data_IF_626730433315
#
_entry.id   IF_626730433315
#
_cell.length_a   1.000
_cell.length_b   1.000
_cell.length_c   1.000
_cell.angle_alpha   90.00
_cell.angle_beta   90.00
_cell.angle_gamma   90.00
#
_symmetry.space_group_name_H-M   'P 1'
#
loop_
_entity.id
_entity.type
_entity.pdbx_description
1 polymer ?
#
# COMPACT_ATOMS: atom_id res chain seq x y z
N UNK A 1 3.66 1.65 -5.64
CA UNK A 1 2.43 0.34 -5.77
C UNK A 1 2.79 -0.19 -4.49
N UNK A 2 1.19 -0.59 -4.03
CA UNK A 2 1.62 -1.53 -2.55
C UNK A 2 0.55 -2.89 -2.48
N UNK A 3 0.80 -3.90 -1.63
CA UNK A 3 0.32 -5.04 -1.16
C UNK A 3 -0.75 -4.83 -0.38
N UNK A 4 -2.05 -4.90 -0.45
CA UNK A 4 -2.91 -4.85 0.41
C UNK A 4 -3.79 -5.79 1.11
N UNK A 5 -4.43 -6.09 2.17
CA UNK A 5 -5.57 -6.72 2.80
C UNK A 5 -6.75 -6.72 1.42
N UNK A 6 -7.53 -7.54 1.02
CA UNK A 6 -9.07 -7.81 1.02
C UNK A 6 -8.69 -7.59 -0.34
N UNK A 7 -9.82 -8.06 -1.01
CA UNK A 7 -10.08 -7.43 -2.32
C UNK A 7 -10.60 -6.20 -2.61
N UNK A 8 -9.61 -5.03 -3.12
CA UNK A 8 -10.09 -3.68 -3.33
C UNK A 8 -10.69 -3.34 -4.08
N UNK A 9 -11.34 -2.52 -4.26
CA UNK A 9 -11.90 -1.72 -5.20
C UNK A 9 -11.09 -1.18 -6.50
N UNK A 10 -12.40 -1.32 -7.55
CA UNK A 10 -11.07 -1.64 -8.85
C UNK A 10 -10.50 0.16 -9.04
N UNK A 11 -11.09 1.15 -8.60
CA UNK A 11 -10.60 1.99 -8.69
C UNK A 11 -11.52 2.81 -7.74
N UNK A 12 -10.76 3.76 -6.65
CA UNK A 12 -11.37 4.94 -5.95
C UNK A 12 -10.20 5.79 -5.44
N UNK A 13 -10.71 7.34 -5.21
CA UNK A 13 -10.71 8.29 -4.92
C UNK A 13 -10.62 8.79 -3.46
N UNK A 14 -9.86 8.72 -2.73
CA UNK A 14 -10.57 9.15 -1.29
C UNK A 14 -9.31 10.82 -1.23
N UNK A 15 -10.69 11.13 -0.64
CA UNK A 15 -10.22 12.70 -0.20
C UNK A 15 -10.94 12.52 1.41
N UNK A 16 -10.15 12.05 2.26
CA UNK A 16 -9.86 11.97 3.80
C UNK A 16 -9.16 13.18 4.05
N UNK A 17 -9.22 13.98 5.42
CA UNK A 17 -8.64 14.66 6.00
C UNK A 17 -7.64 14.00 7.00
N UNK A 18 -6.60 13.93 7.30
CA UNK A 18 -5.47 13.52 8.05
C UNK A 18 -5.16 14.35 8.80
N UNK A 19 -5.21 13.66 10.34
CA UNK A 19 -4.54 14.78 11.45
C UNK A 19 -3.05 13.91 11.58
N UNK A 20 -2.19 15.26 11.63
CA UNK A 20 -0.72 14.50 12.04
C UNK A 20 -0.33 15.05 13.19
N UNK A 21 0.88 14.37 13.73
CA UNK A 21 1.54 14.31 15.19
C UNK A 21 1.35 15.83 15.97
N UNK A 22 1.14 16.80 15.09
CA UNK A 22 0.81 17.89 15.96
C UNK A 22 -0.86 18.15 16.15
N UNK A 23 -1.84 17.56 16.12
CA UNK A 23 -2.96 17.35 15.94
C UNK A 23 -3.63 18.56 14.73
N UNK A 24 -2.75 18.65 14.11
CA UNK A 24 -3.56 20.09 12.70
C UNK A 24 -4.20 19.03 11.62
N UNK A 25 -5.11 19.01 11.11
CA UNK A 25 -6.36 18.37 10.36
C UNK A 25 -5.58 19.16 8.93
N UNK A 26 -5.34 17.93 8.08
CA UNK A 26 -4.68 18.75 6.76
C UNK A 26 -5.63 17.82 5.96
N UNK A 27 -6.18 18.35 4.85
CA UNK A 27 -6.64 17.60 3.57
C UNK A 27 -5.58 17.02 2.75
N UNK A 28 -5.91 15.83 2.44
CA UNK A 28 -5.35 14.59 1.84
C UNK A 28 -6.22 13.89 0.56
N UNK A 29 -6.10 13.35 -0.47
CA UNK A 29 -6.24 13.31 -1.57
C UNK A 29 -5.28 11.96 -2.25
N UNK A 30 -6.02 11.03 -2.62
CA UNK A 30 -4.85 9.83 -3.14
C UNK A 30 -5.94 9.12 -3.85
N UNK A 31 -5.72 9.28 -5.13
CA UNK A 31 -6.26 8.10 -6.16
C UNK A 31 -5.42 6.45 -6.00
N UNK A 32 -6.28 5.66 -6.04
CA UNK A 32 -6.40 3.89 -6.17
C UNK A 32 -6.48 3.69 -7.38
N UNK A 33 -5.77 2.33 -7.76
CA UNK A 33 -6.12 1.60 -8.96
C UNK A 33 -5.67 0.17 -8.60
N UNK A 34 -6.61 -0.71 -8.92
CA UNK A 34 -6.37 -2.22 -8.44
C UNK A 34 -5.33 -2.75 -9.78
N UNK A 35 -4.50 -3.86 -9.87
CA UNK A 35 -4.16 -4.24 -10.73
C UNK A 35 -4.18 -5.37 -10.78
N UNK A 36 -3.91 -6.19 -9.40
CA UNK A 36 -4.44 -7.63 -9.22
C UNK A 36 -5.16 -8.17 -7.97
N UNK A 37 -5.59 -9.51 -8.01
CA UNK A 37 -6.27 -9.97 -6.76
C UNK A 37 -5.85 -10.94 -6.83
N UNK A 38 -5.64 -11.79 -5.52
CA UNK A 38 -5.82 -13.28 -5.02
C UNK A 38 -6.11 -13.95 -4.05
N UNK A 39 -6.38 -15.02 -3.92
CA UNK A 39 -6.48 -15.18 -2.57
C UNK A 39 -5.75 -17.01 -2.36
N UNK A 40 -5.68 -16.71 -1.27
CA UNK A 40 -4.55 -17.76 -0.53
C UNK A 40 -5.64 -18.79 0.41
N UNK A 41 -5.78 -20.16 0.05
CA UNK A 41 -6.17 -21.45 1.24
C UNK A 41 -5.13 -20.98 2.44
N UNK A 42 -5.53 -19.54 3.15
CA UNK A 42 -4.74 -19.92 4.84
C UNK A 42 -5.86 -19.22 5.35
N UNK A 43 -5.97 -19.85 6.73
CA UNK A 43 -7.22 -19.36 7.60
C UNK A 43 -7.12 -18.12 8.62
N UNK A 44 -7.59 -17.32 8.25
CA UNK A 44 -7.34 -15.79 9.36
C UNK A 44 -8.69 -15.51 9.75
N UNK A 45 -8.46 -16.00 11.28
CA UNK A 45 -9.82 -15.22 12.65
C UNK A 45 -11.34 -16.16 11.76
N UNK A 46 -11.81 -15.34 11.38
CA UNK A 46 -13.20 -16.20 11.16
C UNK A 46 -13.35 -16.66 9.67
N UNK A 47 -12.48 -16.35 8.90
CA UNK A 47 -12.64 -16.68 7.01
C UNK A 47 -11.56 -17.95 7.20
N UNK A 48 -11.55 -18.56 6.11
CA UNK A 48 -11.20 -20.20 5.71
C UNK A 48 -10.26 -19.37 4.73
N UNK A 49 -10.34 -18.34 4.23
CA UNK A 49 -9.03 -17.80 3.18
C UNK A 49 -8.77 -16.88 3.43
N UNK A 50 -7.47 -16.01 2.33
CA UNK A 50 -6.84 -14.75 2.79
C UNK A 50 -6.71 -14.20 1.62
N UNK A 51 -7.99 -12.64 1.67
CA UNK A 51 -7.93 -12.34 0.50
C UNK A 51 -6.35 -11.33 0.42
N UNK A 52 -6.05 -10.45 -1.27
CA UNK A 52 -5.04 -9.94 -0.87
C UNK A 52 -5.46 -9.25 -2.45
N UNK A 53 -4.61 -7.82 -2.85
CA UNK A 53 -4.58 -6.94 -4.00
C UNK A 53 -3.51 -6.28 -4.06
N UNK A 54 -2.54 -6.50 -5.18
CA UNK A 54 -1.82 -5.68 -6.16
C UNK A 54 -2.77 -4.22 -6.13
N UNK A 55 -1.92 -2.85 -5.81
CA UNK A 55 -3.11 -1.81 -6.03
C UNK A 55 -1.82 -0.50 -6.72
N UNK A 56 -1.86 0.49 -7.61
CA UNK A 56 -1.25 1.05 -7.55
C UNK A 56 -1.69 2.67 -6.67
N UNK A 57 -1.32 3.77 -6.38
CA UNK A 57 -1.25 4.15 -5.21
C UNK A 57 -0.79 5.53 -5.73
N UNK A 58 -1.70 6.78 -6.60
CA UNK A 58 -1.27 7.64 -6.72
C UNK A 58 -1.46 9.06 -5.76
N UNK A 59 -0.76 9.75 -4.61
CA UNK A 59 -1.16 10.63 -3.57
C UNK A 59 -0.79 11.61 -4.79
N UNK A 60 -2.27 12.79 -4.83
CA UNK A 60 -2.11 14.25 -5.00
C UNK A 60 -1.67 14.89 -4.03
N UNK A 61 -1.77 14.34 -2.91
CA UNK A 61 -1.24 15.57 -1.32
C UNK A 61 0.38 14.58 -0.99
N UNK A 62 0.69 15.29 -0.60
CA UNK A 62 1.99 14.70 0.28
C UNK A 62 1.99 14.59 1.76
N UNK A 63 0.92 14.04 2.36
CA UNK A 63 0.77 14.13 4.04
C UNK A 63 1.54 12.84 4.57
N UNK A 64 1.66 13.09 5.23
CA UNK A 64 2.85 12.12 6.37
C UNK A 64 1.94 10.78 6.00
N UNK A 65 2.35 9.77 6.05
CA UNK A 65 1.68 8.52 6.01
C UNK A 65 0.55 8.52 5.32
N UNK A 66 0.18 9.54 4.31
CA UNK A 66 -1.33 9.26 3.60
C UNK A 66 -1.69 8.10 3.16
N UNK A 67 -1.44 7.33 2.06
CA UNK A 67 -1.10 6.12 1.58
C UNK A 67 -1.58 5.14 2.16
N UNK A 68 -0.50 4.91 3.59
CA UNK A 68 -1.01 3.59 4.58
C UNK A 68 -2.20 4.13 5.65
N UNK A 69 -2.71 5.48 5.75
CA UNK A 69 -3.49 5.78 6.35
C UNK A 69 -4.88 5.24 5.39
N UNK A 70 -4.99 5.73 4.67
CA UNK A 70 -5.92 6.03 3.44
C UNK A 70 -6.40 4.83 3.14
N UNK A 71 -5.45 4.06 2.94
CA UNK A 71 -5.65 2.17 2.63
C UNK A 71 -6.32 1.65 4.22
N UNK A 72 -5.43 2.26 5.42
CA UNK A 72 -6.17 1.56 6.20
C UNK A 72 -8.19 2.22 6.95
N UNK A 73 -7.38 3.22 6.40
CA UNK A 73 -9.41 4.06 6.68
C UNK A 73 -10.63 3.37 5.53
N UNK A 74 -9.94 2.55 4.06
CA UNK A 74 -10.58 1.67 3.56
C UNK A 74 -11.15 0.37 3.88
N UNK A 75 -10.27 0.20 5.41
CA UNK A 75 -10.36 -1.26 5.66
C UNK A 75 -9.63 -2.22 4.64
N UNK A 76 -8.39 -1.71 4.42
CA UNK A 76 -7.54 -2.24 3.52
C UNK A 76 -6.01 -1.86 3.66
N UNK A 77 -5.62 -2.12 4.48
CA UNK A 77 -4.30 -1.56 5.20
C UNK A 77 -3.44 -2.44 4.49
N UNK A 78 -1.68 -1.90 4.39
CA UNK A 78 -1.13 -2.73 3.68
C UNK A 78 -0.11 -4.23 4.90
N UNK A 79 0.23 -4.77 3.69
CA UNK A 79 0.54 -5.69 4.20
C UNK A 79 1.97 -5.73 5.06
N UNK A 80 2.26 -5.68 5.91
CA UNK A 80 3.57 -5.06 7.26
C UNK A 80 3.23 -4.05 7.40
N UNK A 81 2.53 -3.30 7.25
CA UNK A 81 2.80 -2.05 8.19
C UNK A 81 2.31 -2.06 9.22
N UNK A 82 3.30 -1.21 10.75
CA UNK A 82 3.18 -1.57 11.82
C UNK A 82 1.88 -1.05 12.40
N UNK A 83 2.12 0.63 12.28
CA UNK A 83 1.08 1.32 13.09
C UNK A 83 -0.71 1.94 12.23
N UNK A 84 -0.38 1.60 11.42
CA UNK A 84 -1.68 1.84 10.48
C UNK A 84 -2.41 -0.05 9.81
N UNK A 85 -1.38 -1.26 10.05
CA UNK A 85 -1.81 -2.27 9.44
C UNK A 85 -2.59 -3.54 10.27
N UNK A 86 -3.11 -4.49 9.56
CA UNK A 86 -3.54 -5.63 10.45
C UNK A 86 -2.80 -6.23 11.46
N UNK A 87 -2.32 -6.08 12.22
CA UNK A 87 -1.56 -7.07 13.38
C UNK A 87 -1.48 -8.51 13.10
N UNK A 88 -2.48 -8.94 13.27
CA UNK A 88 -2.67 -10.59 12.71
C UNK A 88 -2.40 -11.07 11.84
N UNK A 89 -2.81 -10.09 10.37
CA UNK A 89 -1.88 -10.52 9.44
C UNK A 89 -0.37 -10.29 9.68
N UNK A 90 -0.03 -9.11 9.69
CA UNK A 90 1.14 -8.79 9.87
C UNK A 90 2.07 -10.08 10.63
N UNK A 91 1.78 -10.64 11.64
CA UNK A 91 1.94 -11.73 12.40
C UNK A 91 1.78 -13.50 11.81
N UNK A 92 1.14 -13.49 10.90
CA UNK A 92 0.84 -14.18 9.97
C UNK A 92 1.98 -14.20 8.82
N UNK A 93 2.15 -13.18 8.53
CA UNK A 93 3.02 -13.07 7.21
C UNK A 93 4.44 -13.23 8.04
N UNK A 94 4.83 -12.80 8.88
CA UNK A 94 6.31 -12.98 9.53
C UNK A 94 6.19 -14.26 10.46
N UNK A 95 5.63 -15.32 10.71
CA UNK A 95 5.70 -16.22 11.34
C UNK A 95 6.14 -17.54 9.81
N UNK A 96 4.99 -17.07 8.34
CA UNK A 96 4.81 -18.40 7.54
C UNK A 96 6.15 -17.86 6.74
N UNK A 97 6.81 -16.73 6.56
CA UNK A 97 7.50 -16.20 5.41
C UNK A 97 8.71 -15.39 6.12
N UNK A 98 8.67 -14.80 6.91
CA UNK A 98 9.99 -14.14 7.90
C UNK A 98 9.63 -12.62 7.10
N UNK A 99 8.73 -12.19 6.94
CA UNK A 99 8.48 -11.09 5.94
C UNK A 99 8.00 -10.03 7.15
N UNK A 100 9.23 -9.28 7.04
CA UNK A 100 9.04 -8.19 8.53
C UNK A 100 8.97 -6.00 7.54
N UNK A 101 8.90 -6.01 6.45
CA UNK A 101 8.99 -5.20 5.78
C UNK A 101 7.37 -4.83 5.54
N UNK A 102 7.13 -3.17 5.06
CA UNK A 102 5.93 -2.67 4.77
C UNK A 102 5.82 -2.88 3.34
N UNK A 103 5.12 -3.41 2.69
CA UNK A 103 5.03 -3.68 1.11
C UNK A 103 4.03 -2.82 0.33
N UNK A 104 4.75 -1.68 0.85
CA UNK A 104 4.46 -0.33 -0.06
C UNK A 104 5.76 0.24 -0.85
N UNK A 105 6.25 0.41 -1.96
CA UNK A 105 6.88 0.52 -3.21
C UNK A 105 6.92 2.33 -4.11
N UNK A 106 7.36 2.98 -3.64
CA UNK A 106 7.77 4.20 -4.79
C UNK A 106 7.97 3.97 -5.93
N UNK A 107 7.33 3.44 -7.32
CA UNK A 107 7.96 2.66 -8.35
C UNK A 107 8.16 4.00 -9.18
N UNK A 108 7.25 5.09 -9.11
CA UNK A 108 7.93 6.18 -10.02
C UNK A 108 7.69 7.87 -9.38
N UNK A 109 8.42 8.36 -9.82
CA UNK A 109 8.86 9.85 -9.54
C UNK A 109 8.70 10.45 -10.71
N UNK A 110 7.86 11.84 -11.08
CA UNK A 110 7.63 12.34 -12.16
C UNK A 110 8.11 13.85 -11.46
N UNK A 111 8.91 14.44 -12.38
CA UNK A 111 9.17 16.17 -11.62
C UNK A 111 9.55 16.72 -12.97
N UNK A 112 9.34 18.43 -13.08
CA UNK A 112 10.01 19.26 -13.87
C UNK A 112 11.33 19.14 -13.25
N UNK A 113 12.43 19.39 -13.80
CA UNK A 113 13.59 19.86 -13.48
C UNK A 113 13.59 20.66 -13.14
N UNK A 114 14.28 21.37 -11.88
CA UNK A 114 14.31 22.85 -11.39
C UNK A 114 15.07 24.23 -12.46
N UNK A 115 16.08 23.50 -12.83
CA UNK A 115 17.11 24.62 -13.47
C UNK A 115 16.17 24.73 -15.54
N UNK A 116 15.94 23.73 -15.79
CA UNK A 116 15.47 23.52 -17.30
C UNK A 116 14.38 23.42 -17.66
N UNK A 117 13.71 23.17 -16.67
CA UNK A 117 11.76 22.64 -17.04
C UNK A 117 11.72 21.39 -17.56
N UNK A 118 12.45 20.72 -17.91
CA UNK A 118 12.34 19.05 -18.98
C UNK A 118 11.86 18.38 -17.79
N UNK A 119 10.56 17.27 -18.20
CA UNK A 119 10.05 16.50 -17.53
C UNK A 119 11.43 14.99 -17.18
N UNK A 120 11.56 15.17 -15.97
CA UNK A 120 11.69 14.01 -15.09
C UNK A 120 11.15 12.59 -14.89
N UNK A 121 11.07 11.57 -15.45
CA UNK A 121 10.87 10.64 -14.93
C UNK A 121 11.81 8.89 -14.12
N UNK A 122 11.73 9.43 -12.92
CA UNK A 122 12.75 8.63 -12.42
C UNK A 122 12.26 7.55 -11.72
N UNK A 123 12.12 6.58 -12.15
CA UNK A 123 11.74 4.73 -11.83
C UNK A 123 12.75 4.30 -10.88
N UNK A 124 12.23 3.45 -9.42
CA UNK A 124 13.10 2.53 -8.87
C UNK A 124 12.26 1.30 -9.30
N UNK A 125 13.61 0.65 -9.03
CA UNK A 125 13.49 -0.64 -9.25
C UNK A 125 12.62 -1.48 -8.19
N UNK A 126 11.82 -2.93 -7.56
CA UNK A 126 11.27 -3.26 -6.94
C UNK A 126 12.23 -3.76 -5.85
N UNK A 127 12.05 -3.31 -4.72
CA UNK A 127 13.10 -4.39 -3.64
C UNK A 127 12.64 -6.22 -3.44
N UNK A 128 13.76 -6.75 -3.30
CA UNK A 128 13.94 -8.17 -3.35
C UNK A 128 12.64 -8.89 -2.32
N UNK A 129 12.41 -8.23 -1.37
CA UNK A 129 11.43 -8.89 -0.57
C UNK A 129 9.68 -8.52 -1.27
N UNK A 130 9.72 -7.23 -1.64
CA UNK A 130 8.04 -6.86 -2.54
C UNK A 130 8.33 -8.37 -4.28
N UNK A 131 9.53 -8.20 -4.83
CA UNK A 131 9.69 -9.37 -5.66
C UNK A 131 8.88 -10.48 -4.78
N UNK A 132 9.87 -10.79 -4.01
CA UNK A 132 9.69 -12.21 -3.16
C UNK A 132 7.89 -12.97 -3.25
N UNK A 133 7.30 -11.60 -2.40
CA UNK A 133 6.04 -11.89 -2.05
C UNK A 133 4.78 -11.62 -2.69
N UNK A 134 5.20 -10.60 -4.07
CA UNK A 134 4.17 -10.92 -5.18
C UNK A 134 4.51 -12.29 -5.81
N UNK A 135 5.43 -13.11 -5.88
CA UNK A 135 5.98 -14.35 -5.95
C UNK A 135 5.14 -15.68 -5.19
N UNK A 136 5.02 -15.03 -3.74
CA UNK A 136 4.53 -16.10 -2.71
C UNK A 136 3.09 -15.95 -2.88
N UNK A 137 2.17 -14.48 -3.47
CA UNK A 137 1.21 -14.57 -3.41
C UNK A 137 0.54 -14.54 -4.73
N UNK A 138 0.73 -15.30 -5.74
CA UNK A 138 0.74 -15.51 -7.03
C UNK A 138 0.34 -13.88 -8.26
N UNK A 139 0.56 -12.82 -7.75
CA UNK A 139 0.45 -11.21 -7.79
C UNK A 139 1.32 -11.24 -8.88
#
# INVERSE_FOLDING_TARGET
>A
MAIVRGYFPESVTVDYDLTNDRDKVQNAVTEFKRLKTTELDIPLGKHSTSRYSLIEARPLTGRQHQIRKHCSHLRHPIIGDRPYGCSKQNRMFKARWGMMTSLLHAAELRLRHPVDGRELVLEAGLNMEFVRMMGVLGL
#
